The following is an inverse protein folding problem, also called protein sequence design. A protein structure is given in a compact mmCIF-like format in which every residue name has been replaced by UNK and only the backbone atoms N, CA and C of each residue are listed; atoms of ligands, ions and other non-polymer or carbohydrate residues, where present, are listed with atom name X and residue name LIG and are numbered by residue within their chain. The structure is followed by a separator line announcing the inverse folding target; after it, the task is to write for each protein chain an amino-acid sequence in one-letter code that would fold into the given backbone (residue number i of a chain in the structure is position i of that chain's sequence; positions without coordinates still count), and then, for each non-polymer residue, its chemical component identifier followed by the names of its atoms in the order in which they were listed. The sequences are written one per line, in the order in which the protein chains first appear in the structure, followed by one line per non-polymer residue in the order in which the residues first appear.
data_IF_571922971234
#
_entry.id   IF_571922971234
#
_cell.length_a   1.000
_cell.length_b   1.000
_cell.length_c   1.000
_cell.angle_alpha   90.00
_cell.angle_beta   90.00
_cell.angle_gamma   90.00
#
_symmetry.space_group_name_H-M   'P 1'
#
loop_
_entity.id
_entity.type
_entity.pdbx_description
1 polymer ?
#
# COMPACT_ATOMS: atom_id res chain seq x y z
N UNK A 1 -13.18 -11.95 5.27
CA UNK A 1 -13.23 -10.74 4.65
C UNK A 1 -13.34 -9.72 6.15
N UNK A 2 -13.81 -9.42 7.18
CA UNK A 2 -13.98 -8.64 8.19
C UNK A 2 -12.97 -8.48 8.99
N UNK A 3 -12.07 -9.81 9.28
CA UNK A 3 -10.78 -10.06 9.68
C UNK A 3 -9.28 -9.49 9.33
N UNK A 4 -9.59 -9.43 7.58
CA UNK A 4 -8.57 -8.85 6.93
C UNK A 4 -8.87 -7.47 6.67
N UNK A 5 -9.83 -6.28 6.64
CA UNK A 5 -10.22 -5.11 6.46
C UNK A 5 -9.68 -4.68 8.13
N UNK A 6 -9.97 -5.64 9.51
CA UNK A 6 -9.55 -5.17 10.50
C UNK A 6 -7.56 -4.56 10.96
N UNK A 7 -7.43 -5.97 10.14
CA UNK A 7 -5.49 -5.66 10.15
C UNK A 7 -5.42 -4.90 8.98
N UNK A 8 -6.09 -4.62 7.81
CA UNK A 8 -5.19 -3.75 7.08
C UNK A 8 -5.86 -2.17 7.56
N UNK A 9 -6.79 -1.71 8.67
CA UNK A 9 -6.82 -1.08 9.50
C UNK A 9 -5.65 -0.54 10.60
N UNK A 10 -5.39 -1.76 11.42
CA UNK A 10 -4.54 -1.57 12.60
C UNK A 10 -2.88 -1.17 11.58
N UNK A 11 -2.84 -2.01 10.42
CA UNK A 11 -1.55 -1.28 9.79
C UNK A 11 -1.44 -0.05 9.56
N UNK A 12 -2.55 0.21 8.90
CA UNK A 12 -2.67 2.04 8.68
C UNK A 12 -2.51 2.87 9.77
N UNK A 13 -2.85 2.48 11.06
CA UNK A 13 -2.51 3.30 12.59
C UNK A 13 -1.14 3.55 12.42
N UNK A 14 -0.82 2.08 12.06
CA UNK A 14 1.02 1.94 13.03
C UNK A 14 1.99 3.47 11.31
N UNK A 15 1.28 2.65 10.42
CA UNK A 15 1.86 4.14 9.63
C UNK A 15 1.70 5.47 9.95
N UNK A 16 0.51 5.72 9.97
CA UNK A 16 -0.17 7.14 10.78
C UNK A 16 0.84 7.67 12.03
N UNK A 17 1.11 6.75 13.13
CA UNK A 17 1.86 6.87 14.14
C UNK A 17 3.32 7.47 13.89
N UNK A 18 3.78 5.91 12.59
CA UNK A 18 5.03 6.14 12.76
C UNK A 18 5.38 7.40 11.44
N UNK A 19 4.51 7.93 11.12
CA UNK A 19 4.69 9.56 9.70
C UNK A 19 4.63 10.46 11.12
N UNK A 20 3.67 10.21 11.46
CA UNK A 20 3.95 11.78 13.34
C UNK A 20 4.92 11.38 13.75
N UNK A 21 5.90 10.37 14.18
CA UNK A 21 6.54 10.34 14.88
C UNK A 21 7.76 10.58 14.35
N UNK A 22 7.91 10.61 12.45
CA UNK A 22 8.87 10.86 11.86
C UNK A 22 9.08 12.20 12.18
N UNK A 23 7.61 13.16 11.26
CA UNK A 23 8.25 14.50 11.44
C UNK A 23 8.62 15.27 12.85
N UNK A 24 8.59 14.46 13.89
CA UNK A 24 8.54 14.98 15.41
C UNK A 24 10.66 14.68 16.10
N UNK A 25 11.15 13.65 15.63
CA UNK A 25 12.10 12.88 15.99
C UNK A 25 13.44 12.30 15.50
N UNK A 26 12.81 12.02 13.88
CA UNK A 26 14.00 11.00 13.29
C UNK A 26 13.38 10.68 12.01
N UNK A 27 14.35 11.27 11.06
CA UNK A 27 13.74 10.78 9.47
C UNK A 27 15.27 10.72 9.32
N UNK A 28 15.00 9.01 8.60
CA UNK A 28 15.77 7.87 8.38
C UNK A 28 15.11 7.19 7.22
N UNK A 29 15.54 6.89 5.91
CA UNK A 29 15.28 6.08 4.63
C UNK A 29 14.90 4.97 5.26
N UNK A 30 15.29 4.15 6.46
CA UNK A 30 14.69 3.11 7.41
C UNK A 30 13.41 2.97 8.10
N UNK A 31 13.41 4.22 8.19
CA UNK A 31 11.50 4.76 8.74
C UNK A 31 10.61 5.00 7.74
N UNK A 32 11.46 5.50 6.32
CA UNK A 32 10.32 5.80 5.33
C UNK A 32 10.04 4.12 4.65
N UNK A 33 11.40 3.29 4.38
CA UNK A 33 10.79 1.99 4.16
C UNK A 33 10.31 1.09 4.84
N UNK A 34 10.19 1.47 5.95
CA UNK A 34 9.41 0.68 6.69
C UNK A 34 7.52 1.11 6.67
N UNK A 35 7.37 2.50 6.79
CA UNK A 35 6.78 2.80 6.26
C UNK A 35 5.36 2.27 5.21
N UNK A 36 6.77 1.98 3.89
CA UNK A 36 6.19 1.92 3.14
C UNK A 36 5.85 0.06 2.84
N UNK A 37 6.89 -0.68 3.70
CA UNK A 37 6.23 -1.84 3.94
C UNK A 37 5.15 -2.31 4.84
N UNK A 38 4.73 -1.46 5.54
CA UNK A 38 3.70 -1.44 6.22
C UNK A 38 1.86 -1.09 5.40
N UNK A 39 2.39 0.14 4.44
CA UNK A 39 1.23 0.25 2.63
C UNK A 39 1.48 -1.04 2.48
N UNK A 40 1.93 -1.70 2.04
CA UNK A 40 2.16 -2.77 1.09
C UNK A 40 1.62 -3.60 2.04
N UNK A 41 1.46 -4.19 3.10
CA UNK A 41 1.07 -5.37 3.88
C UNK A 41 -0.43 -4.47 3.77
N UNK A 42 -0.47 -3.84 4.59
CA UNK A 42 -2.11 -2.73 4.54
C UNK A 42 -2.85 -3.36 2.97
N UNK A 43 -2.04 -3.35 2.18
CA UNK A 43 -3.07 -3.02 0.90
C UNK A 43 -3.02 -5.08 0.00
N UNK A 44 -2.13 -5.65 1.13
CA UNK A 44 -2.40 -7.29 0.85
C UNK A 44 -3.67 -7.74 1.44
N UNK A 45 -3.97 -6.84 2.58
CA UNK A 45 -5.03 -7.34 3.28
C UNK A 45 -6.15 -6.40 2.68
N UNK A 46 -6.22 -5.77 2.30
CA UNK A 46 -7.37 -4.86 1.54
C UNK A 46 -7.73 -5.40 -0.23
N UNK A 47 -6.32 -6.02 -0.65
CA UNK A 47 -6.53 -7.03 -2.05
C UNK A 47 -7.70 -8.58 -1.59
N UNK A 48 -7.41 -8.85 -0.69
CA UNK A 48 -7.93 -10.18 -0.09
C UNK A 48 -9.16 -9.61 0.75
N UNK A 49 -9.53 -9.07 0.84
CA UNK A 49 -10.80 -9.11 1.56
C UNK A 49 -11.22 -8.00 0.17
N UNK A 50 -11.22 -7.57 -0.69
CA UNK A 50 -11.79 -7.78 -2.05
C UNK A 50 -12.18 -8.91 -2.99
N UNK A 51 -10.59 -9.55 -2.97
CA UNK A 51 -11.24 -10.84 -3.88
C UNK A 51 -11.88 -12.09 -3.12
N UNK A 52 -12.06 -11.85 -1.96
CA UNK A 52 -13.34 -12.70 -1.53
C UNK A 52 -14.85 -12.02 -1.04
N UNK A 53 -14.27 -10.81 -1.70
CA UNK A 53 -15.93 -10.60 -1.68
C UNK A 53 -16.24 -10.50 -3.25
N UNK A 54 -15.59 -10.88 -4.38
CA UNK A 54 -15.97 -11.15 -5.63
C UNK A 54 -16.30 -12.70 -5.49
N UNK A 55 -15.48 -13.48 -4.83
CA UNK A 55 -16.34 -14.90 -4.27
C UNK A 55 -17.55 -14.75 -3.85
N UNK A 56 -17.67 -14.14 -3.28
CA UNK A 56 -19.25 -13.96 -2.24
C UNK A 56 -20.22 -13.89 -3.18
N UNK A 57 -19.84 -12.38 -4.11
CA UNK A 57 -20.45 -12.44 -5.23
C UNK A 57 -20.75 -13.10 -6.63
N UNK A 58 -19.91 -14.19 -6.29
CA UNK A 58 -19.73 -15.51 -7.18
C UNK A 58 -19.40 -14.43 -8.72
N UNK A 59 -18.35 -13.97 -8.48
CA UNK A 59 -17.14 -13.23 -10.17
C UNK A 59 -16.54 -14.18 -10.35
N UNK A 60 -15.94 -14.26 -8.96
CA UNK A 60 -15.00 -15.61 -9.34
C UNK A 60 -15.30 -16.65 -8.06
N UNK A 61 -14.82 -18.02 -8.58
CA UNK A 61 -14.79 -19.14 -7.87
C UNK A 61 -13.64 -19.08 -6.77
N UNK A 62 -13.15 -19.91 -5.65
CA UNK A 62 -12.73 -19.72 -4.75
C UNK A 62 -11.51 -20.47 -5.40
N UNK A 63 -11.03 -21.32 -5.51
CA UNK A 63 -10.33 -22.13 -6.38
C UNK A 63 -9.43 -21.58 -7.77
N UNK A 64 -9.73 -20.19 -7.95
CA UNK A 64 -9.02 -19.33 -8.78
C UNK A 64 -8.33 -18.69 -8.20
N UNK A 65 -8.43 -18.38 -6.55
CA UNK A 65 -7.71 -17.23 -5.64
C UNK A 65 -5.96 -17.65 -6.03
N UNK A 66 -5.55 -16.47 -6.21
CA UNK A 66 -3.82 -16.59 -6.49
C UNK A 66 -2.99 -17.01 -5.40
N UNK A 67 -2.04 -17.46 -5.13
CA UNK A 67 -1.52 -17.47 -3.63
C UNK A 67 0.03 -16.27 -3.77
N UNK A 68 0.14 -15.60 -4.74
CA UNK A 68 1.08 -14.82 -4.63
C UNK A 68 0.52 -13.36 -4.33
N UNK A 69 0.76 -12.36 -3.76
CA UNK A 69 0.72 -11.01 -3.17
C UNK A 69 0.56 -10.01 -4.84
N UNK A 70 0.87 -10.51 -6.22
CA UNK A 70 1.26 -10.04 -7.12
C UNK A 70 0.41 -10.08 -7.83
N UNK A 71 0.08 -11.42 -7.77
CA UNK A 71 -1.34 -12.14 -8.54
C UNK A 71 -2.49 -11.41 -8.05
N UNK A 72 -2.59 -12.12 -7.10
CA UNK A 72 -3.87 -11.39 -6.07
C UNK A 72 -4.08 -9.83 -6.62
N UNK A 73 -2.79 -8.86 -6.62
CA UNK A 73 -2.93 -7.91 -7.28
C UNK A 73 -3.46 -7.23 -8.55
N UNK A 74 -3.13 -8.40 -9.66
CA UNK A 74 -3.18 -7.81 -11.01
C UNK A 74 -4.77 -8.55 -11.02
N UNK A 75 -5.31 -9.74 -10.44
CA UNK A 75 -6.35 -10.04 -10.30
C UNK A 75 -7.62 -9.55 -9.93
N UNK A 76 -7.27 -8.50 -8.96
CA UNK A 76 -8.12 -7.29 -8.25
C UNK A 76 -8.43 -5.87 -9.46
N UNK A 77 -7.12 -5.83 -9.95
CA UNK A 77 -7.03 -4.72 -10.91
C UNK A 77 -8.15 -5.19 -11.91
N UNK A 78 -7.96 -6.41 -12.36
CA UNK A 78 -8.84 -7.25 -13.37
C UNK A 78 -10.36 -7.16 -13.45
N UNK A 79 -10.50 -7.51 -12.52
CA UNK A 79 -12.08 -7.96 -11.56
C UNK A 79 -12.75 -6.59 -11.27
N UNK A 80 -11.93 -5.75 -11.31
CA UNK A 80 -13.03 -4.40 -10.41
C UNK A 80 -12.31 -3.09 -11.45
N UNK A 81 -13.08 -2.53 -12.03
CA UNK A 81 -12.83 -1.73 -13.24
C UNK A 81 -13.17 -0.58 -12.75
N UNK A 82 -13.35 0.14 -11.32
CA UNK A 82 -13.83 1.26 -10.64
C UNK A 82 -11.89 2.06 -10.34
N UNK A 83 -12.32 3.16 -10.53
CA UNK A 83 -11.02 4.07 -10.81
C UNK A 83 -10.35 4.44 -9.72
N UNK A 84 -11.28 4.14 -8.47
CA UNK A 84 -10.44 3.94 -7.03
C UNK A 84 -9.45 2.92 -6.82
N UNK A 85 -9.85 1.52 -7.34
CA UNK A 85 -9.52 0.31 -7.46
C UNK A 85 -8.11 0.56 -8.39
N UNK A 86 -8.48 1.21 -9.93
CA UNK A 86 -6.82 1.12 -10.90
C UNK A 86 -5.95 1.90 -10.04
N UNK A 87 -6.59 3.27 -9.72
CA UNK A 87 -5.28 4.13 -9.08
C UNK A 87 -4.82 3.67 -8.20
N UNK A 88 -5.45 2.76 -6.79
CA UNK A 88 -4.48 2.05 -5.89
C UNK A 88 -3.86 0.65 -6.13
N UNK A 89 -4.35 -0.33 -7.15
CA UNK A 89 -3.56 -1.01 -7.83
C UNK A 89 -2.10 -0.62 -7.97
N UNK A 90 -1.90 0.21 -9.15
CA UNK A 90 -1.02 1.27 -10.09
C UNK A 90 -0.10 2.11 -8.45
N UNK A 91 -0.79 1.85 -7.37
CA UNK A 91 0.27 2.33 -6.05
C UNK A 91 0.64 1.38 -5.82
N UNK A 92 0.05 0.45 -5.41
CA UNK A 92 0.10 -1.08 -4.86
C UNK A 92 1.58 -1.27 -5.52
N UNK A 93 1.61 -1.39 -6.85
CA UNK A 93 2.66 -1.89 -7.48
C UNK A 93 4.02 -1.19 -7.73
N UNK A 94 4.05 0.30 -8.00
CA UNK A 94 4.87 1.71 -7.66
C UNK A 94 5.47 1.02 -5.89
N UNK A 95 5.08 0.96 -5.10
CA UNK A 95 5.46 0.91 -3.38
C UNK A 95 5.84 -0.50 -3.68
N UNK A 96 5.75 -1.76 -4.30
CA UNK A 96 6.29 -2.79 -4.42
C UNK A 96 7.52 -2.81 -5.58
N UNK A 97 7.65 -1.97 -6.15
CA UNK A 97 9.28 -1.96 -6.66
C UNK A 97 9.78 -1.03 -5.50
N UNK A 98 9.36 0.06 -5.01
CA UNK A 98 10.37 1.00 -4.45
C UNK A 98 10.53 0.27 -3.14
N UNK A 99 9.95 -0.62 -2.68
CA UNK A 99 10.62 -1.31 -1.39
C UNK A 99 11.64 -2.49 -1.92
N UNK A 100 11.25 -3.10 -3.60
CA UNK A 100 12.55 -4.35 -3.67
C UNK A 100 13.99 -3.53 -4.01
N UNK A 101 13.53 -2.37 -4.88
CA UNK A 101 14.85 -1.75 -4.74
C UNK A 101 15.91 -1.35 -3.39
N UNK A 102 16.97 -1.36 -3.92
CA UNK A 102 17.97 -0.46 -2.87
C UNK A 102 18.38 0.81 -2.75
N UNK A 103 17.42 1.68 -1.89
CA UNK A 103 17.38 2.69 -1.89
C UNK A 103 19.01 3.22 -1.61
N UNK A 104 19.19 4.22 -2.39
CA UNK A 104 20.50 4.80 -2.22
C UNK A 104 20.01 5.80 -1.00
N UNK A 105 20.75 5.97 0.08
CA UNK A 105 20.48 6.97 1.03
C UNK A 105 21.51 8.22 1.22
N UNK A 106 20.66 8.78 0.93
CA UNK A 106 21.19 10.57 0.97
C UNK A 106 20.00 11.33 1.92
N UNK A 107 21.06 12.32 2.20
CA UNK A 107 20.97 13.16 3.18
C UNK A 107 19.83 13.07 4.46
N UNK A 108 20.29 11.57 5.36
CA UNK A 108 19.79 11.06 6.51
C UNK A 108 19.93 12.21 7.68
N UNK A 109 19.33 12.18 8.53
CA UNK A 109 19.72 12.98 10.15
C UNK A 109 19.13 14.60 9.52
N UNK A 110 18.57 15.48 8.68
CA UNK A 110 18.30 16.65 8.09
C UNK A 110 16.83 16.47 7.63
N UNK A 111 15.97 17.67 7.55
CA UNK A 111 14.79 17.82 7.55
C UNK A 111 14.46 17.72 6.07
N UNK A 112 15.31 17.87 4.82
CA UNK A 112 15.08 16.65 3.63
C UNK A 112 15.23 15.45 3.54
N UNK A 113 14.97 14.17 4.41
CA UNK A 113 15.46 12.92 3.94
C UNK A 113 14.86 12.58 2.77
N UNK A 114 15.71 11.77 1.86
CA UNK A 114 15.12 11.37 0.46
C UNK A 114 15.48 9.93 0.28
N UNK A 115 14.46 9.28 0.18
CA UNK A 115 15.05 8.19 -0.35
C UNK A 115 14.99 7.92 -2.10
N UNK A 116 16.14 8.15 -3.17
CA UNK A 116 16.16 7.99 -3.97
C UNK A 116 16.47 6.42 -4.62
N UNK A 117 15.43 6.84 -5.30
CA UNK A 117 14.71 4.61 -5.71
C UNK A 117 14.73 4.64 -7.33
N UNK A 118 16.04 3.91 -7.79
CA UNK A 118 15.89 3.95 -9.28
C UNK A 118 15.15 2.35 -9.83
N UNK A 119 14.26 3.03 -10.30
CA UNK A 119 13.17 2.39 -10.84
C UNK A 119 12.96 1.68 -12.58
N UNK A 120 13.37 0.98 -12.86
CA UNK A 120 13.16 0.77 -14.76
C UNK A 120 14.06 1.69 -14.99
N UNK A 121 15.09 2.60 -14.49
CA UNK A 121 16.36 3.69 -15.15
C UNK A 121 15.83 4.90 -14.71
N UNK A 122 14.73 5.29 -14.23
CA UNK A 122 14.01 6.44 -13.52
C UNK A 122 13.56 6.54 -12.39
N UNK A 123 14.94 7.75 -11.99
CA UNK A 123 14.81 8.14 -10.10
C UNK A 123 13.40 8.43 -9.94
N UNK A 124 12.75 7.76 -8.90
CA UNK A 124 11.81 8.30 -7.87
C UNK A 124 12.32 8.71 -6.57
N UNK A 125 12.02 9.91 -6.11
CA UNK A 125 11.66 10.80 -5.24
C UNK A 125 11.05 9.87 -3.80
N UNK A 126 11.18 9.08 -2.68
CA UNK A 126 10.18 9.06 -1.98
C UNK A 126 11.11 9.57 -0.59
N UNK A 127 9.60 10.54 -0.40
CA UNK A 127 10.07 11.05 0.95
C UNK A 127 9.10 11.20 2.16
N UNK A 128 8.98 11.96 3.39
CA UNK A 128 7.96 11.76 4.03
C UNK A 128 6.42 12.42 3.47
N UNK A 129 6.73 13.52 2.49
CA UNK A 129 5.45 14.07 2.00
C UNK A 129 4.92 13.37 1.48
N UNK A 130 5.53 12.37 0.04
CA UNK A 130 5.08 11.47 -0.46
C UNK A 130 4.81 10.05 0.32
N UNK A 131 5.60 10.18 1.04
CA UNK A 131 4.77 8.57 2.21
C UNK A 131 3.62 9.30 2.82
N UNK A 132 3.38 10.70 3.42
CA UNK A 132 1.95 10.50 3.47
C UNK A 132 1.12 10.80 2.69
N UNK A 133 1.54 11.36 1.29
CA UNK A 133 0.02 11.27 0.57
C UNK A 133 -0.08 9.80 0.17
N UNK A 134 0.87 9.02 0.18
CA UNK A 134 0.32 6.89 -0.25
C UNK A 134 -0.56 7.00 1.00
N UNK A 135 0.04 7.58 2.15
CA UNK A 135 -1.40 7.01 3.30
C UNK A 135 -2.74 7.47 2.84
N UNK A 136 -2.48 8.56 2.73
CA UNK A 136 -3.95 9.48 2.79
C UNK A 136 -4.61 8.45 1.73
N UNK A 137 -4.27 8.32 0.46
CA UNK A 137 -4.29 7.34 -0.92
C UNK A 137 -5.34 6.04 -0.49
N UNK A 138 -4.35 5.37 0.54
CA UNK A 138 -4.85 3.94 0.82
C UNK A 138 -5.81 4.23 2.30
N UNK A 139 -5.80 5.09 2.90
CA UNK A 139 -7.02 5.16 3.34
C UNK A 139 -8.26 5.56 2.99
N UNK A 140 -8.56 6.32 2.29
CA UNK A 140 -9.59 6.78 1.34
C UNK A 140 -9.91 5.62 0.78
N UNK A 141 -8.88 4.52 0.29
CA UNK A 141 -9.39 3.37 -0.21
C UNK A 141 -9.90 2.43 0.59
N UNK A 142 -9.17 2.13 1.66
CA UNK A 142 -9.69 1.31 2.82
C UNK A 142 -11.34 1.66 2.98
N UNK A 143 -11.60 2.97 3.20
CA UNK A 143 -13.09 3.50 3.63
C UNK A 143 -14.09 2.95 2.55
N UNK A 144 -13.26 2.98 1.61
CA UNK A 144 -14.38 2.43 -0.02
C UNK A 144 -14.54 0.95 -0.04
N UNK A 145 -13.60 0.02 0.36
CA UNK A 145 -13.73 -1.02 0.50
C UNK A 145 -14.48 -1.55 1.38
N UNK A 146 -14.76 -1.01 2.96
CA UNK A 146 -15.55 -1.05 4.12
C UNK A 146 -16.90 -0.92 3.89
N UNK A 147 -17.05 0.06 2.56
CA UNK A 147 -18.79 0.27 2.57
C UNK A 147 -19.11 -0.97 1.50
N UNK A 148 -17.90 -1.34 0.68
CA UNK A 148 -18.12 -2.70 -0.27
C UNK A 148 -18.56 -3.94 0.93
N UNK A 149 -17.94 -3.83 1.68
CA UNK A 149 -17.97 -4.80 2.43
C UNK A 149 -19.30 -4.87 3.20
N UNK A 150 -19.54 -4.19 3.49
CA UNK A 150 -20.99 -3.81 4.00
C UNK A 150 -22.48 -3.65 3.56
N UNK A 151 -21.90 -3.50 2.27
CA UNK A 151 -23.77 -3.80 1.45
C UNK A 151 -23.45 -5.21 1.11
#
# INVERSE_FOLDING_TARGET
MKESLHEAKDELKRVDHQIYVSLKYTRTVDVLMNCIGRMIDSYNCLITSLLRLAVEKKMIKEEYLPNTPLERGNMAKDLFKDEIVQKNMQLYFLLRKIHKSTPKKEQEFRRHVTARVNIDGKEAIVDIDNATEYYFTIKEFCEWVEQKVSE
#
